data_IF_881952991868
#
_entry.id   IF_881952991868
#
_cell.length_a   1.000
_cell.length_b   1.000
_cell.length_c   1.000
_cell.angle_alpha   90.00
_cell.angle_beta   90.00
_cell.angle_gamma   90.00
#
_symmetry.space_group_name_H-M   'P 1'
#
loop_
_entity.id
_entity.type
_entity.pdbx_description
1 polymer ?
#
# COMPACT_ATOMS: atom_id res chain seq x y z
N UNK A 1 22.93 9.34 -11.69
CA UNK A 1 21.22 9.13 -11.60
C UNK A 1 20.89 8.43 -10.08
N UNK A 2 19.83 9.28 -9.80
CA UNK A 2 19.64 8.66 -8.47
C UNK A 2 18.64 7.46 -8.86
N UNK A 3 18.77 6.41 -7.81
CA UNK A 3 18.12 5.42 -7.94
C UNK A 3 16.81 5.96 -7.29
N UNK A 4 15.59 6.18 -8.11
CA UNK A 4 14.26 6.14 -7.58
C UNK A 4 13.94 5.10 -6.76
N UNK A 5 13.88 5.27 -5.09
CA UNK A 5 13.10 4.25 -4.85
C UNK A 5 11.67 3.71 -4.59
N UNK A 6 11.52 2.49 -5.82
CA UNK A 6 10.12 2.16 -5.78
C UNK A 6 9.86 0.81 -4.60
N UNK A 7 9.20 0.58 -4.10
CA UNK A 7 9.18 -1.02 -3.24
C UNK A 7 7.41 -1.59 -3.94
N UNK A 8 7.31 -2.33 -4.12
CA UNK A 8 6.48 -2.91 -4.23
C UNK A 8 5.61 -4.17 -3.83
N UNK A 9 4.21 -4.08 -2.89
CA UNK A 9 4.22 -5.56 -2.02
C UNK A 9 2.82 -5.92 -2.49
N UNK A 10 2.39 -6.82 -1.92
CA UNK A 10 1.53 -7.53 -2.39
C UNK A 10 0.41 -8.48 -1.44
N UNK A 11 -0.74 -8.42 -1.26
CA UNK A 11 -1.31 -9.50 -0.29
C UNK A 11 -2.61 -9.89 -0.46
N UNK A 12 -2.37 -11.01 -0.56
CA UNK A 12 -3.84 -12.38 -1.47
C UNK A 12 -4.86 -11.71 0.11
N UNK A 13 -5.87 -11.47 -0.76
CA UNK A 13 -7.25 -11.47 0.52
C UNK A 13 -7.83 -12.47 0.42
N UNK A 14 -8.90 -13.05 1.31
CA UNK A 14 -9.58 -13.92 1.42
C UNK A 14 -11.17 -13.12 1.07
N UNK A 15 -11.77 -13.47 -0.25
CA UNK A 15 -12.93 -13.31 -0.75
C UNK A 15 -12.60 -12.37 -2.02
N UNK A 16 -11.83 -12.46 -2.49
CA UNK A 16 -10.58 -11.44 -3.35
C UNK A 16 -10.02 -12.14 -4.46
N UNK A 17 -11.07 -12.44 -5.86
CA UNK A 17 -10.44 -12.95 -6.87
C UNK A 17 -8.89 -12.19 -7.59
N UNK A 18 -8.49 -11.24 -6.91
CA UNK A 18 -6.77 -10.49 -7.10
C UNK A 18 -6.42 -10.17 -5.84
N UNK A 19 -5.16 -10.02 -5.92
CA UNK A 19 -4.31 -9.58 -4.79
C UNK A 19 -4.71 -8.35 -4.77
N UNK A 20 -4.32 -7.52 -3.42
CA UNK A 20 -4.20 -5.94 -3.13
C UNK A 20 -2.65 -5.55 -3.00
N UNK A 21 -2.79 -4.88 -4.00
CA UNK A 21 -1.35 -3.77 -4.63
C UNK A 21 -0.69 -2.57 -4.08
N UNK A 22 0.28 -2.36 -3.54
CA UNK A 22 0.64 -1.02 -3.25
C UNK A 22 2.15 -0.91 -3.57
N UNK A 23 2.47 0.77 -3.70
CA UNK A 23 3.50 0.88 -4.03
C UNK A 23 4.46 1.79 -3.18
N UNK A 24 5.38 2.17 -2.81
CA UNK A 24 6.02 3.39 -2.12
C UNK A 24 7.09 4.10 -3.40
N UNK A 25 6.97 5.23 -3.40
CA UNK A 25 7.88 5.91 -4.52
C UNK A 25 8.41 7.06 -3.12
N UNK A 26 9.53 7.14 -3.44
CA UNK A 26 10.58 8.30 -3.30
C UNK A 26 9.94 9.29 -4.04
N UNK A 27 9.76 10.79 -3.50
CA UNK A 27 9.08 11.67 -4.60
C UNK A 27 9.27 12.98 -3.57
N UNK A 28 9.37 13.99 -4.28
CA UNK A 28 9.48 15.71 -4.52
C UNK A 28 8.10 16.56 -4.37
N UNK A 29 7.24 15.74 -5.10
CA UNK A 29 6.22 16.77 -4.97
C UNK A 29 5.63 17.42 -4.02
N UNK A 30 6.08 16.68 -2.46
CA UNK A 30 5.28 17.08 -1.20
C UNK A 30 6.65 17.54 -0.92
N UNK A 31 6.62 18.90 -0.26
CA UNK A 31 7.61 19.44 0.99
C UNK A 31 7.94 18.72 2.14
N UNK A 32 9.06 18.54 2.84
CA UNK A 32 8.65 17.45 3.75
C UNK A 32 8.22 16.02 3.62
N UNK A 33 7.55 15.51 2.85
CA UNK A 33 7.05 14.13 3.21
C UNK A 33 7.11 13.59 1.57
N UNK A 34 8.59 12.83 1.78
CA UNK A 34 8.85 12.56 0.52
C UNK A 34 9.25 11.06 -0.27
N UNK A 35 8.01 10.24 0.66
CA UNK A 35 7.59 9.21 0.28
C UNK A 35 6.32 9.01 -0.07
N UNK A 36 5.47 8.51 -1.53
CA UNK A 36 4.02 8.26 -1.90
C UNK A 36 4.09 6.98 -1.70
N UNK A 37 2.97 6.45 -0.86
CA UNK A 37 2.26 4.82 -0.66
C UNK A 37 0.86 5.53 -2.06
N UNK A 38 0.74 4.63 -2.69
CA UNK A 38 -0.29 4.20 -3.88
C UNK A 38 -0.75 2.77 -3.83
N UNK A 39 -1.69 2.81 -3.33
CA UNK A 39 -2.48 1.26 -3.24
C UNK A 39 -3.63 1.31 -4.48
N UNK A 40 -3.61 0.45 -5.35
CA UNK A 40 -4.51 0.04 -6.68
C UNK A 40 -6.11 -0.76 -5.97
N UNK A 41 -6.66 0.03 -5.78
CA UNK A 41 -8.33 -0.40 -5.51
C UNK A 41 -8.75 -0.92 -6.73
N UNK A 42 -9.34 -2.48 -6.75
CA UNK A 42 -9.95 -2.79 -7.68
C UNK A 42 -11.56 -3.71 -7.49
N UNK A 43 -11.57 -3.67 -5.96
CA UNK A 43 -12.92 -3.90 -5.91
C UNK A 43 -13.56 -3.16 -4.25
N UNK A 44 -14.84 -3.35 -4.50
CA UNK A 44 -15.86 -2.71 -3.38
C UNK A 44 -15.97 -4.31 -3.11
N UNK A 45 -15.44 -4.57 -1.96
CA UNK A 45 -16.15 -6.12 -1.21
C UNK A 45 -17.66 -5.66 -1.26
N UNK A 46 -18.33 -6.54 -1.69
CA UNK A 46 -19.77 -6.74 -1.50
C UNK A 46 -20.29 -6.82 0.34
N UNK A 47 -20.47 -5.56 1.07
CA UNK A 47 -20.63 -5.46 2.26
C UNK A 47 -19.92 -6.61 3.03
N UNK A 48 -18.62 -6.01 3.88
CA UNK A 48 -17.94 -6.10 5.06
C UNK A 48 -16.76 -5.10 5.44
N UNK A 49 -16.52 -4.29 4.50
CA UNK A 49 -15.70 -3.23 5.29
C UNK A 49 -16.74 -2.10 5.94
N UNK A 50 -16.66 -2.48 7.31
CA UNK A 50 -17.84 -1.65 7.56
C UNK A 50 -17.24 -0.34 8.33
N UNK A 51 -15.63 -0.16 8.36
CA UNK A 51 -15.20 1.14 8.44
C UNK A 51 -14.41 2.56 7.34
N UNK A 52 -14.53 3.21 7.27
CA UNK A 52 -13.95 4.14 6.32
C UNK A 52 -12.01 3.65 5.94
N UNK A 53 -11.76 3.41 5.06
CA UNK A 53 -10.80 2.84 3.99
C UNK A 53 -10.37 3.75 3.25
N UNK A 54 -9.11 4.88 3.47
CA UNK A 54 -8.22 5.28 2.68
C UNK A 54 -6.90 5.28 2.75
N UNK A 55 -5.51 5.64 1.96
CA UNK A 55 -5.96 5.74 0.93
C UNK A 55 -5.03 4.99 -0.50
N UNK A 56 -5.54 5.10 -0.95
CA UNK A 56 -5.06 5.14 -3.39
C UNK A 56 -4.03 6.33 -3.17
N UNK A 57 -3.44 7.22 -2.12
CA UNK A 57 -2.16 7.93 -2.32
C UNK A 57 -2.37 8.68 -0.58
N UNK A 58 -1.04 8.33 -0.55
CA UNK A 58 -0.53 8.97 0.99
C UNK A 58 0.82 9.66 0.92
N UNK A 59 0.80 10.20 1.66
CA UNK A 59 2.02 10.57 1.68
C UNK A 59 3.00 10.57 2.81
N UNK A 60 4.42 10.40 3.33
CA UNK A 60 4.95 10.16 4.50
C UNK A 60 6.31 10.69 4.84
N UNK A 61 6.69 10.93 6.33
CA UNK A 61 8.04 11.77 6.36
C UNK A 61 9.02 10.53 5.88
N UNK A 62 8.98 8.96 6.42
CA UNK A 62 9.61 8.31 6.45
C UNK A 62 9.16 6.42 5.43
N UNK A 63 10.21 5.99 5.01
CA UNK A 63 10.13 5.12 4.29
C UNK A 63 9.28 3.79 5.36
N UNK A 64 9.39 3.68 6.46
CA UNK A 64 8.59 2.87 7.47
C UNK A 64 7.63 3.25 7.87
N UNK A 65 7.00 4.76 8.40
CA UNK A 65 6.21 5.38 7.91
C UNK A 65 4.91 4.68 6.64
N UNK A 66 5.57 4.51 5.61
CA UNK A 66 4.86 4.39 4.38
C UNK A 66 4.17 2.76 4.50
N UNK A 67 5.43 2.42 4.91
CA UNK A 67 5.05 0.63 4.99
C UNK A 67 4.32 0.17 6.34
N UNK A 68 4.09 0.52 7.43
CA UNK A 68 3.47 0.93 8.06
C UNK A 68 1.84 1.03 8.03
N UNK A 69 2.18 2.30 7.30
CA UNK A 69 0.42 2.85 6.66
C UNK A 69 -0.04 1.49 6.10
N UNK A 70 0.65 0.83 5.00
CA UNK A 70 0.27 -0.04 4.53
C UNK A 70 -0.10 -1.29 4.77
N UNK A 71 0.34 -1.86 6.01
CA UNK A 71 0.55 -2.75 6.73
C UNK A 71 -0.91 -2.72 7.57
N UNK A 72 -1.37 -1.47 8.34
CA UNK A 72 -2.56 -1.14 9.12
C UNK A 72 -3.65 -0.77 7.62
N UNK A 73 -3.40 -0.74 6.52
CA UNK A 73 -4.46 -0.93 5.46
C UNK A 73 -4.60 -2.35 5.83
N UNK A 74 -3.69 -3.09 5.27
CA UNK A 74 -3.99 -4.27 5.07
C UNK A 74 -4.70 -5.15 6.03
N UNK A 75 -4.12 -5.05 7.71
CA UNK A 75 -5.20 -5.59 8.47
C UNK A 75 -6.50 -5.69 8.51
N UNK A 76 -7.00 -4.56 7.87
CA UNK A 76 -8.43 -4.52 7.85
C UNK A 76 -9.03 -5.76 7.13
N UNK A 77 -8.45 -6.11 6.05
CA UNK A 77 -8.94 -7.34 4.84
C UNK A 77 -8.58 -8.51 6.08
N UNK A 78 -8.97 -10.34 5.50
CA UNK A 78 -8.80 -10.89 6.32
C UNK A 78 -7.81 -11.59 5.15
N UNK A 79 -6.06 -11.25 5.53
CA UNK A 79 -5.02 -11.61 4.58
C UNK A 79 -4.75 -13.61 4.75
N UNK A 80 -4.45 -14.34 3.58
CA UNK A 80 -4.23 -15.15 3.70
C UNK A 80 -2.66 -15.89 3.08
N UNK A 81 -1.93 -14.45 2.93
CA UNK A 81 -1.14 -14.59 2.37
C UNK A 81 -0.03 -13.22 2.32
N UNK A 82 0.82 -12.83 2.33
CA UNK A 82 1.76 -12.06 2.27
C UNK A 82 2.92 -12.31 1.07
N UNK A 83 3.49 -11.88 -0.06
CA UNK A 83 4.35 -11.31 -0.53
C UNK A 83 5.18 -10.27 -0.52
N UNK A 84 6.53 -10.24 0.08
CA UNK A 84 7.02 -8.94 -0.02
C UNK A 84 8.09 -9.29 -0.91
N UNK A 85 8.41 -8.57 -2.46
CA UNK A 85 9.36 -8.54 -3.27
C UNK A 85 10.16 -7.43 -2.67
N UNK A 86 11.21 -7.48 -2.28
CA UNK A 86 12.15 -6.20 -2.00
C UNK A 86 12.93 -5.79 -3.01
N UNK A 87 12.53 -6.41 -4.65
CA UNK A 87 13.59 -6.35 -5.65
C UNK A 87 13.19 -6.20 -6.99
N UNK A 88 12.22 -4.92 -6.87
CA UNK A 88 11.48 -4.33 -8.12
C UNK A 88 11.18 -2.70 -7.97
#
# INVERSE_FOLDING_TARGET
MAKKIEERHSFAIEGLSHALEGKIIQTNEVEHLPYELVVSHFCKPFDGAVNVHKPSRTHTETIEQARSEFESYASHFKVIGVESNPNF
#
